data_IF_212709795422
#
_entry.id   IF_212709795422
#
_cell.length_a   1.000
_cell.length_b   1.000
_cell.length_c   1.000
_cell.angle_alpha   90.00
_cell.angle_beta   90.00
_cell.angle_gamma   90.00
#
_symmetry.space_group_name_H-M   'P 1'
#
loop_
_entity.id
_entity.type
_entity.pdbx_description
1 polymer ?
#
# COMPACT_ATOMS: atom_id res chain seq x y z
N UNK A 1 -37.32 13.93 21.55
CA UNK A 1 -36.68 14.10 19.51
C UNK A 1 -35.31 14.73 19.69
N UNK A 2 -35.19 15.75 19.41
CA UNK A 2 -33.98 16.91 19.13
C UNK A 2 -32.79 16.06 19.84
N UNK A 3 -33.14 15.53 21.34
CA UNK A 3 -31.54 14.95 21.55
C UNK A 3 -31.42 13.36 21.25
N UNK A 4 -32.14 12.59 20.55
CA UNK A 4 -32.24 11.34 20.36
C UNK A 4 -31.40 11.59 18.83
N UNK A 5 -31.66 12.35 18.13
CA UNK A 5 -30.98 12.65 16.96
C UNK A 5 -29.63 13.18 16.99
N UNK A 6 -29.43 13.94 18.20
CA UNK A 6 -27.93 14.24 18.63
C UNK A 6 -27.28 13.43 18.70
N UNK A 7 -27.31 12.23 19.37
CA UNK A 7 -26.95 10.79 20.08
C UNK A 7 -26.53 10.11 18.31
N UNK A 8 -27.48 9.78 17.56
CA UNK A 8 -27.27 9.14 16.49
C UNK A 8 -26.35 10.02 15.30
N UNK A 9 -26.57 10.98 15.09
CA UNK A 9 -25.08 11.66 14.35
C UNK A 9 -23.97 12.12 15.25
N UNK A 10 -23.88 11.83 16.66
CA UNK A 10 -22.51 11.56 17.43
C UNK A 10 -22.11 10.11 17.26
N UNK A 11 -22.90 9.03 17.33
CA UNK A 11 -22.85 7.43 17.21
C UNK A 11 -21.87 7.46 15.39
N UNK A 12 -22.79 8.43 14.70
CA UNK A 12 -22.14 7.82 13.09
C UNK A 12 -20.93 8.78 13.28
N UNK A 13 -20.49 9.63 13.36
CA UNK A 13 -19.08 10.08 13.70
C UNK A 13 -18.11 9.69 13.98
N UNK A 14 -17.98 8.89 15.45
CA UNK A 14 -17.05 8.28 16.00
C UNK A 14 -17.29 6.65 14.70
N UNK A 15 -17.92 6.58 14.43
CA UNK A 15 -17.50 5.08 13.26
C UNK A 15 -16.68 5.54 12.09
N UNK A 16 -17.28 6.61 11.70
CA UNK A 16 -16.49 7.18 10.66
C UNK A 16 -14.80 7.18 10.69
N UNK A 17 -14.18 7.39 12.41
CA UNK A 17 -13.02 7.48 12.45
C UNK A 17 -11.96 6.10 12.74
N UNK A 18 -12.58 5.28 12.40
CA UNK A 18 -12.11 3.68 12.18
C UNK A 18 -11.50 3.46 10.93
N UNK A 19 -11.86 4.29 10.16
CA UNK A 19 -10.94 4.38 8.68
C UNK A 19 -9.51 4.47 8.58
N UNK A 20 -8.56 3.38 8.65
CA UNK A 20 -7.39 3.42 8.70
C UNK A 20 -6.92 3.04 7.06
N UNK A 21 -6.33 3.53 6.60
CA UNK A 21 -4.91 3.24 5.16
C UNK A 21 -4.48 1.94 5.75
N UNK A 22 -4.09 0.96 5.10
CA UNK A 22 -3.51 -0.21 5.20
C UNK A 22 -1.86 0.36 4.94
N UNK A 23 -1.41 0.58 5.98
CA UNK A 23 -0.03 0.79 6.28
C UNK A 23 0.76 -0.35 5.40
N UNK A 24 1.51 0.35 4.28
CA UNK A 24 2.23 -0.66 3.15
C UNK A 24 3.67 -1.14 4.27
N UNK A 25 4.00 -2.39 3.81
CA UNK A 25 5.27 -2.83 4.13
C UNK A 25 6.56 -2.00 3.22
N UNK A 26 7.50 -1.90 4.46
CA UNK A 26 8.67 -1.32 3.62
C UNK A 26 9.11 -2.25 2.22
N UNK A 27 9.45 -1.33 1.42
CA UNK A 27 9.86 -1.72 0.18
C UNK A 27 11.04 -3.08 0.00
N UNK A 28 10.99 -3.56 -0.43
CA UNK A 28 12.46 -5.02 -0.34
C UNK A 28 12.92 -4.21 -2.10
N UNK A 29 14.25 -3.87 -1.46
CA UNK A 29 15.42 -3.88 -2.74
C UNK A 29 15.48 -5.28 -3.62
N UNK A 30 15.87 -4.95 -4.98
CA UNK A 30 16.21 -6.46 -5.51
C UNK A 30 17.24 -6.59 -5.68
N UNK A 31 18.00 -4.83 -6.06
CA UNK A 31 19.15 -5.24 -5.41
C UNK A 31 19.80 -4.42 -4.67
N UNK A 32 20.07 -4.15 -3.62
CA UNK A 32 20.91 -3.44 -2.29
C UNK A 32 21.59 -2.79 -2.01
N UNK A 33 22.78 -3.16 -2.87
CA UNK A 33 23.93 -2.57 -3.51
C UNK A 33 23.81 -1.76 -4.27
N UNK A 34 22.60 -1.73 -4.89
CA UNK A 34 22.42 -1.01 -6.45
C UNK A 34 22.46 -1.63 -7.34
N UNK A 35 21.56 -1.54 -8.65
CA UNK A 35 20.88 -2.24 -9.34
C UNK A 35 21.79 -2.46 -10.64
N UNK A 36 22.28 -2.87 -11.77
CA UNK A 36 23.32 -2.91 -12.52
C UNK A 36 22.66 -2.33 -13.98
N UNK A 37 23.40 -1.36 -14.19
CA UNK A 37 23.47 -0.19 -14.95
C UNK A 37 22.56 0.63 -14.88
N UNK A 38 22.46 0.80 -13.44
CA UNK A 38 21.52 2.27 -13.32
C UNK A 38 22.51 3.33 -13.50
N UNK A 39 22.02 4.70 -13.72
CA UNK A 39 22.51 5.82 -14.27
C UNK A 39 22.28 7.05 -13.16
N UNK A 40 21.95 6.73 -11.91
CA UNK A 40 21.27 7.93 -11.05
C UNK A 40 20.92 6.67 -9.56
N UNK A 41 20.09 7.68 -8.46
CA UNK A 41 20.04 6.70 -7.39
C UNK A 41 18.75 7.65 -7.14
N UNK A 42 17.92 7.92 -7.81
CA UNK A 42 16.33 8.11 -7.47
C UNK A 42 16.10 6.90 -6.96
N UNK A 43 14.18 7.08 -6.67
CA UNK A 43 13.37 5.22 -6.12
C UNK A 43 13.01 4.90 -7.83
N UNK A 44 13.43 5.49 -8.91
CA UNK A 44 13.20 4.73 -10.30
C UNK A 44 14.51 4.25 -10.61
N UNK A 45 15.65 4.57 -9.94
CA UNK A 45 17.19 3.58 -10.19
C UNK A 45 16.80 2.34 -9.62
N UNK A 46 15.98 2.24 -8.25
CA UNK A 46 16.15 1.26 -7.47
C UNK A 46 14.72 0.51 -7.39
N UNK A 47 14.87 -0.38 -8.20
CA UNK A 47 13.90 -1.32 -8.28
C UNK A 47 13.67 -2.52 -7.24
N UNK A 48 11.69 -2.25 -6.54
CA UNK A 48 12.10 -3.03 -5.49
C UNK A 48 10.65 -3.93 -5.36
N UNK A 49 10.24 -4.51 -4.47
CA UNK A 49 9.16 -5.44 -4.62
C UNK A 49 8.11 -4.74 -3.22
N UNK A 50 6.86 -4.10 -3.38
CA UNK A 50 5.77 -3.64 -2.27
C UNK A 50 4.95 -5.08 -1.86
N UNK A 51 5.91 -5.76 -0.80
CA UNK A 51 4.78 -7.02 -0.68
C UNK A 51 3.29 -6.58 0.14
N UNK A 52 2.18 -7.09 -0.46
CA UNK A 52 0.93 -6.88 -0.22
C UNK A 52 0.88 -8.38 0.79
N UNK A 53 0.90 -8.60 1.81
CA UNK A 53 0.97 -9.75 2.80
C UNK A 53 -0.18 -9.96 3.33
N UNK A 54 -0.93 -11.07 2.83
CA UNK A 54 -2.44 -11.12 3.48
C UNK A 54 -2.28 -11.63 5.19
N UNK A 55 -3.62 -11.54 5.55
CA UNK A 55 -3.62 -11.97 7.10
C UNK A 55 -3.11 -13.20 7.25
N UNK A 56 -2.43 -13.84 8.30
CA UNK A 56 -1.62 -15.20 8.47
C UNK A 56 -2.48 -16.17 8.44
N UNK A 57 -3.58 -16.35 9.10
CA UNK A 57 -4.96 -17.11 8.75
C UNK A 57 -5.39 -17.49 7.77
N UNK A 58 -5.22 -16.65 6.72
CA UNK A 58 -5.94 -16.79 4.79
C UNK A 58 -4.03 -16.89 4.24
N UNK A 59 -3.20 -17.03 4.87
CA UNK A 59 -2.06 -17.68 3.58
C UNK A 59 -2.21 -19.18 3.26
N UNK A 60 -2.36 -18.84 2.14
CA UNK A 60 -2.18 -20.30 1.60
C UNK A 60 -0.90 -20.79 0.31
N UNK A 61 -0.08 -19.95 0.85
CA UNK A 61 1.50 -20.22 -0.20
C UNK A 61 1.46 -19.98 -1.50
N UNK A 62 0.13 -18.92 -1.92
CA UNK A 62 0.11 -19.06 -3.97
C UNK A 62 0.84 -17.39 -3.47
N UNK A 63 1.77 -17.05 -4.43
CA UNK A 63 1.91 -15.30 -4.70
C UNK A 63 1.83 -14.92 -6.04
N UNK A 64 1.27 -13.58 -6.56
CA UNK A 64 1.03 -12.59 -7.32
C UNK A 64 2.53 -11.68 -7.37
N UNK A 65 2.82 -11.21 -8.76
CA UNK A 65 3.64 -10.76 -8.98
C UNK A 65 2.52 -9.96 -10.14
N UNK A 66 2.38 -8.38 -9.64
CA UNK A 66 1.92 -7.39 -10.50
C UNK A 66 2.91 -6.50 -10.80
N UNK A 67 3.23 -6.49 -12.29
CA UNK A 67 3.77 -5.52 -12.86
C UNK A 67 3.01 -4.38 -13.75
N UNK A 68 2.55 -3.45 -12.92
CA UNK A 68 2.61 -2.33 -13.58
C UNK A 68 2.88 -1.81 -15.20
N UNK A 69 1.60 -1.36 -15.81
CA UNK A 69 2.23 -0.57 -16.97
C UNK A 69 2.67 0.89 -16.73
N UNK A 70 2.69 1.42 -17.86
CA UNK A 70 3.11 2.69 -18.15
C UNK A 70 4.02 3.08 -19.10
N UNK A 71 4.33 1.52 -19.78
CA UNK A 71 5.34 2.05 -20.86
C UNK A 71 6.61 2.74 -20.94
N UNK A 72 7.04 3.06 -19.65
CA UNK A 72 8.37 3.82 -18.82
C UNK A 72 8.03 5.27 -19.15
N UNK A 73 6.94 6.01 -19.27
CA UNK A 73 6.28 7.24 -19.34
C UNK A 73 5.96 7.72 -18.34
N UNK A 74 5.24 7.22 -17.34
CA UNK A 74 4.66 7.19 -16.02
C UNK A 74 4.57 6.15 -15.48
N UNK A 75 4.77 6.99 -13.95
CA UNK A 75 4.80 5.78 -12.62
C UNK A 75 3.43 5.10 -12.69
N UNK A 76 3.52 4.29 -12.21
CA UNK A 76 2.24 3.46 -12.12
C UNK A 76 1.75 3.67 -10.20
N UNK A 77 0.95 4.87 -10.13
CA UNK A 77 0.76 5.35 -9.05
C UNK A 77 -0.35 3.74 -8.28
#
# INVERSE_FOLDING_TARGET
>A
MKLTCLFFNFAFLISALNTSAQKLADPILLWPDGAPGATGNSDEDKPAIIPFVPEPSKQNGAAVLVVPGGGFTIRAV
#
